data_IF_932661830251
#
_entry.id   IF_932661830251
#
_cell.length_a   1.000
_cell.length_b   1.000
_cell.length_c   1.000
_cell.angle_alpha   90.00
_cell.angle_beta   90.00
_cell.angle_gamma   90.00
#
_symmetry.space_group_name_H-M   'P 1'
#
loop_
_entity.id
_entity.type
_entity.pdbx_description
1 polymer ?
#
# COMPACT_ATOMS: atom_id res chain seq x y z
N UNK A 1 -15.61 -16.01 15.23
CA UNK A 1 -16.87 -15.43 14.83
C UNK A 1 -16.05 -14.41 13.80
N UNK A 2 -16.06 -14.74 12.37
CA UNK A 2 -15.54 -13.73 11.21
C UNK A 2 -16.49 -12.56 11.50
N UNK A 3 -15.57 -11.40 11.43
CA UNK A 3 -15.79 -10.41 11.52
C UNK A 3 -16.05 -10.25 10.09
N UNK A 4 -17.60 -10.23 9.88
CA UNK A 4 -17.99 -9.43 8.09
C UNK A 4 -16.87 -8.34 7.57
N UNK A 5 -15.78 -8.86 7.21
CA UNK A 5 -15.24 -7.69 6.68
C UNK A 5 -16.28 -6.79 5.59
N UNK A 6 -16.02 -5.02 6.07
CA UNK A 6 -16.76 -3.85 4.83
C UNK A 6 -16.28 -3.97 3.77
N UNK A 7 -16.84 -4.75 2.29
CA UNK A 7 -16.42 -4.35 1.48
C UNK A 7 -15.17 -3.41 1.14
N UNK A 8 -14.03 -3.82 0.51
CA UNK A 8 -13.18 -3.25 0.53
C UNK A 8 -11.84 -2.82 1.36
N UNK A 9 -11.76 -4.30 2.15
CA UNK A 9 -10.97 -4.23 3.15
C UNK A 9 -10.15 -5.83 3.06
N UNK A 10 -9.25 -5.60 2.44
CA UNK A 10 -7.91 -6.88 2.32
C UNK A 10 -7.26 -6.85 3.36
N UNK A 11 -7.13 -6.84 4.50
CA UNK A 11 -6.04 -6.91 5.53
C UNK A 11 -6.04 -7.99 6.49
N UNK A 12 -4.68 -8.96 6.71
CA UNK A 12 -4.61 -10.03 7.33
C UNK A 12 -5.45 -9.39 8.59
N UNK A 13 -6.10 -10.53 9.25
CA UNK A 13 -6.89 -10.27 10.39
C UNK A 13 -6.25 -9.78 11.43
N UNK A 14 -6.31 -9.54 12.76
CA UNK A 14 -5.43 -8.82 13.84
C UNK A 14 -4.24 -10.10 14.43
N UNK A 15 -3.10 -9.64 14.05
CA UNK A 15 -1.89 -10.71 14.08
C UNK A 15 -1.41 -9.81 15.80
N UNK A 16 -1.44 -10.61 16.87
CA UNK A 16 -1.26 -10.71 18.30
C UNK A 16 -0.73 -9.32 19.09
N UNK A 17 -0.64 -9.09 19.90
CA UNK A 17 -0.44 -7.60 20.49
C UNK A 17 0.22 -7.19 20.29
N UNK A 18 0.42 -5.70 19.25
CA UNK A 18 0.87 -4.81 18.88
C UNK A 18 1.62 -4.06 20.28
N UNK A 19 3.15 -4.40 21.05
CA UNK A 19 3.14 -4.10 22.11
C UNK A 19 4.68 -2.95 21.85
N UNK A 20 4.60 -1.67 22.23
CA UNK A 20 5.81 -0.91 22.19
C UNK A 20 5.76 0.13 21.48
N UNK A 21 5.19 0.47 20.08
CA UNK A 21 5.60 0.92 19.07
C UNK A 21 4.75 2.05 18.88
N UNK A 22 3.97 2.99 19.87
CA UNK A 22 3.14 4.01 19.23
C UNK A 22 3.35 5.09 18.91
N UNK A 23 4.71 5.75 19.33
CA UNK A 23 5.64 6.86 18.99
C UNK A 23 5.87 6.59 17.39
N UNK A 24 6.11 5.38 16.44
CA UNK A 24 6.35 5.08 15.57
C UNK A 24 4.68 4.87 14.73
N UNK A 25 4.03 4.29 15.27
CA UNK A 25 2.90 4.29 14.95
C UNK A 25 1.85 5.75 14.58
N UNK A 26 2.19 6.47 15.34
CA UNK A 26 1.77 7.89 15.41
C UNK A 26 2.19 8.70 14.62
N UNK A 27 3.59 8.40 13.84
CA UNK A 27 4.28 9.38 13.06
C UNK A 27 4.04 8.66 11.91
N UNK A 28 3.70 7.34 11.37
CA UNK A 28 2.96 6.55 10.38
C UNK A 28 1.93 7.53 10.01
N UNK A 29 1.25 7.37 11.12
CA UNK A 29 -0.42 8.47 10.54
C UNK A 29 -0.34 9.76 10.24
N UNK A 30 0.84 10.38 10.86
CA UNK A 30 0.85 11.90 10.54
C UNK A 30 1.48 11.68 9.22
N UNK A 31 2.31 11.32 8.95
CA UNK A 31 2.64 11.14 7.60
C UNK A 31 1.48 10.44 6.61
N UNK A 32 0.89 9.67 6.68
CA UNK A 32 -0.07 9.50 6.15
C UNK A 32 -1.35 10.93 5.68
N UNK A 33 -1.17 11.74 6.71
CA UNK A 33 -1.72 12.72 6.63
C UNK A 33 -1.61 13.74 5.93
N UNK A 34 -0.35 13.56 5.58
CA UNK A 34 0.50 15.14 5.08
C UNK A 34 1.14 14.63 3.90
N UNK A 35 0.98 13.37 3.58
CA UNK A 35 1.55 13.07 2.24
C UNK A 35 0.92 12.19 1.26
N UNK A 36 0.92 11.47 0.02
CA UNK A 36 0.35 10.67 -0.39
C UNK A 36 1.18 9.42 -0.85
N UNK A 37 2.39 9.48 -0.83
CA UNK A 37 3.24 8.63 -0.80
C UNK A 37 4.03 8.39 1.10
N UNK A 38 3.69 7.52 1.59
CA UNK A 38 5.16 6.89 2.33
C UNK A 38 5.75 6.11 2.59
N UNK A 39 6.88 5.83 3.08
CA UNK A 39 7.94 4.73 2.76
C UNK A 39 8.21 4.29 4.33
N UNK A 40 8.00 3.49 4.23
CA UNK A 40 8.83 2.87 6.27
C UNK A 40 9.66 1.76 5.14
N UNK A 41 11.64 2.70 5.91
CA UNK A 41 12.21 2.14 5.55
C UNK A 41 13.06 1.19 7.02
N UNK A 42 13.52 0.44 6.40
CA UNK A 42 14.92 0.11 7.39
C UNK A 42 15.36 -1.44 7.31
N UNK A 43 16.10 -2.00 7.51
CA UNK A 43 16.20 -3.44 7.75
C UNK A 43 15.25 -4.75 7.65
N UNK A 44 15.29 -5.58 7.45
CA UNK A 44 14.69 -6.81 7.29
C UNK A 44 14.73 -7.03 8.91
N UNK A 45 13.26 -7.85 9.25
CA UNK A 45 13.17 -8.42 10.72
C UNK A 45 12.69 -7.02 11.86
N UNK A 46 12.40 -5.85 10.86
CA UNK A 46 11.89 -4.96 12.30
C UNK A 46 10.69 -4.18 12.65
N UNK A 47 9.67 -5.62 12.27
CA UNK A 47 8.56 -5.59 11.65
C UNK A 47 7.21 -4.07 10.99
N UNK A 48 8.65 -3.69 9.50
CA UNK A 48 7.72 -2.77 8.99
C UNK A 48 6.36 -3.11 8.65
N UNK A 49 6.03 -4.28 7.93
CA UNK A 49 5.04 -5.21 7.62
C UNK A 49 3.98 -4.95 8.52
N UNK A 50 4.24 -5.10 10.16
CA UNK A 50 3.16 -5.14 11.53
C UNK A 50 2.83 -3.53 11.31
N UNK A 51 4.16 -3.06 11.18
CA UNK A 51 4.01 -1.30 11.36
C UNK A 51 2.87 -0.72 10.44
N UNK A 52 3.06 -1.15 9.26
CA UNK A 52 1.90 -0.55 7.99
C UNK A 52 0.94 -1.13 8.19
N UNK A 53 1.14 -2.04 8.74
CA UNK A 53 -0.94 -2.81 8.83
C UNK A 53 -1.71 -2.46 9.58
N UNK A 54 -0.92 -2.33 11.03
CA UNK A 54 -1.38 -1.49 11.71
C UNK A 54 -1.96 -0.24 11.86
N UNK A 55 -0.95 0.92 10.54
CA UNK A 55 -1.10 2.20 10.85
C UNK A 55 -2.74 2.22 9.65
N UNK A 56 -2.52 1.01 8.58
CA UNK A 56 -3.29 1.11 7.53
C UNK A 56 -4.66 0.97 8.69
N UNK A 57 -4.57 -0.17 9.37
CA UNK A 57 -6.17 -0.55 10.09
C UNK A 57 -6.66 0.51 10.68
N UNK A 58 -5.64 1.23 11.48
CA UNK A 58 -6.52 2.72 12.12
C UNK A 58 -6.70 3.92 10.74
N UNK A 59 -6.53 3.76 9.97
CA UNK A 59 -6.86 4.47 8.91
C UNK A 59 -8.07 4.60 8.20
N UNK A 60 -8.46 3.53 8.37
CA UNK A 60 -9.90 3.00 7.36
C UNK A 60 -10.94 4.26 7.53
N UNK A 61 -11.18 4.88 8.37
CA UNK A 61 -12.60 5.78 8.26
C UNK A 61 -12.03 6.74 7.07
N UNK A 62 -10.70 7.13 6.64
CA UNK A 62 -10.48 7.83 6.30
C UNK A 62 -10.60 7.56 4.38
N UNK A 63 -10.46 6.79 4.50
CA UNK A 63 -10.44 5.82 2.98
C UNK A 63 -12.31 5.27 2.64
N UNK A 64 -13.12 6.04 2.16
CA UNK A 64 -14.43 5.05 2.45
C UNK A 64 -14.32 4.38 1.02
N UNK A 65 -13.26 3.81 0.09
CA UNK A 65 -13.44 2.81 -1.02
C UNK A 65 -12.13 1.82 -0.55
N UNK A 66 -12.04 1.71 0.93
CA UNK A 66 -11.20 0.73 1.33
C UNK A 66 -9.92 0.54 1.88
N UNK A 67 -8.69 -0.20 2.36
CA UNK A 67 -7.48 -0.42 2.39
C UNK A 67 -7.15 -1.34 2.23
N UNK A 68 -6.43 -1.78 1.12
CA UNK A 68 -5.68 -2.78 0.14
C UNK A 68 -4.55 -3.39 0.72
N UNK A 69 -4.43 -4.15 0.72
CA UNK A 69 -2.92 -5.26 0.61
C UNK A 69 -2.02 -5.84 -0.71
N UNK A 70 -0.87 -5.27 -1.23
CA UNK A 70 -0.65 -5.99 -2.43
C UNK A 70 0.62 -6.59 -1.41
N UNK A 71 0.90 -7.95 -1.27
CA UNK A 71 1.93 -8.42 -0.72
C UNK A 71 2.93 -8.90 -2.11
N UNK A 72 4.18 -7.98 -2.24
CA UNK A 72 5.48 -8.02 -3.57
C UNK A 72 6.26 -9.15 -3.02
N UNK A 73 6.44 -9.56 -1.83
CA UNK A 73 7.17 -10.76 -1.43
C UNK A 73 7.73 -11.63 -2.19
N UNK A 74 6.73 -12.01 -2.91
CA UNK A 74 6.58 -13.57 -3.76
C UNK A 74 6.55 -12.91 -5.34
N UNK A 75 6.86 -11.92 -5.68
CA UNK A 75 6.36 -11.00 -6.99
C UNK A 75 8.27 -11.15 -7.66
N UNK A 76 8.57 -12.26 -8.80
CA UNK A 76 9.97 -11.54 -8.97
C UNK A 76 10.17 -11.10 -10.46
N UNK A 77 8.78 -11.09 -11.07
CA UNK A 77 8.55 -10.19 -12.69
C UNK A 77 8.46 -8.92 -12.46
N UNK A 78 8.92 -7.61 -12.44
CA UNK A 78 8.16 -6.95 -13.04
C UNK A 78 7.28 -6.29 -13.40
N UNK A 79 7.25 -6.68 -14.66
CA UNK A 79 6.61 -6.78 -15.84
C UNK A 79 4.65 -7.58 -15.36
N UNK A 80 4.80 -7.59 -14.09
CA UNK A 80 3.26 -8.68 -13.09
C UNK A 80 3.12 -7.22 -12.14
N UNK A 81 3.70 -6.56 -11.82
CA UNK A 81 3.49 -5.74 -10.96
C UNK A 81 1.85 -5.09 -11.19
N UNK A 82 1.70 -4.85 -12.36
CA UNK A 82 0.27 -3.85 -11.91
C UNK A 82 -0.82 -4.78 -12.22
N UNK A 83 -0.20 -6.03 -12.57
CA UNK A 83 -1.31 -6.95 -12.50
C UNK A 83 -1.64 -7.63 -11.02
N UNK A 84 -0.63 -7.97 -9.91
CA UNK A 84 -0.50 -7.96 -8.64
C UNK A 84 -1.45 -7.20 -8.11
N UNK A 85 -1.01 -5.73 -8.41
CA UNK A 85 -2.22 -4.48 -7.56
C UNK A 85 -3.65 -4.42 -7.68
N UNK A 86 -3.52 -4.86 -9.45
CA UNK A 86 -5.16 -4.80 -9.67
C UNK A 86 -5.81 -5.89 -9.04
N UNK A 87 -5.01 -7.31 -8.96
CA UNK A 87 -5.36 -8.57 -8.22
C UNK A 87 -5.94 -8.34 -6.76
N UNK A 88 -5.08 -7.46 -6.05
CA UNK A 88 -4.76 -7.16 -4.87
C UNK A 88 -6.20 -6.36 -4.14
N UNK A 89 -6.61 -5.63 -4.89
CA UNK A 89 -7.88 -4.42 -5.28
C UNK A 89 -9.39 -5.21 -5.43
N UNK A 90 -8.88 -6.89 -5.82
CA UNK A 90 -9.87 -7.90 -5.89
C UNK A 90 -10.89 -7.36 -7.82
N UNK A 91 -9.66 -6.72 -8.08
CA UNK A 91 -9.92 -7.07 -10.01
C UNK A 91 -9.17 -7.98 -10.75
N UNK A 92 -10.43 -8.58 -11.24
CA UNK A 92 -9.57 -10.04 -12.04
C UNK A 92 -10.20 -9.86 -13.27
N UNK A 93 -9.22 -9.92 -14.10
CA UNK A 93 -9.26 -9.97 -15.80
C UNK A 93 -8.75 -11.11 -15.93
N UNK A 94 -9.35 -12.38 -16.51
CA UNK A 94 -9.35 -13.69 -17.15
C UNK A 94 -8.31 -13.49 -18.17
N UNK A 95 -8.67 -12.38 -19.03
CA UNK A 95 -8.22 -12.89 -20.75
C UNK A 95 -7.18 -11.26 -21.26
N UNK A 96 -6.82 -10.19 -19.82
CA UNK A 96 -5.82 -9.34 -20.52
C UNK A 96 -4.76 -9.27 -19.08
N UNK A 97 -3.62 -8.49 -19.54
CA UNK A 97 -2.81 -7.84 -18.64
C UNK A 97 -3.36 -6.73 -17.85
N UNK A 98 -3.32 -6.19 -16.69
CA UNK A 98 -3.63 -4.97 -16.49
C UNK A 98 -2.73 -3.77 -17.26
N UNK A 99 -3.39 -2.89 -17.58
CA UNK A 99 -2.45 -1.59 -18.02
C UNK A 99 -2.35 -0.65 -17.12
N UNK A 100 -1.58 0.27 -16.75
CA UNK A 100 -1.26 1.17 -15.48
C UNK A 100 -2.82 2.32 -15.73
N UNK A 101 -3.12 2.72 -17.10
CA UNK A 101 -4.12 3.89 -17.33
C UNK A 101 -5.57 2.93 -16.88
N UNK A 102 -5.66 1.73 -17.25
CA UNK A 102 -7.12 1.35 -16.77
C UNK A 102 -7.11 1.51 -15.07
N UNK A 103 -6.20 0.40 -14.84
CA UNK A 103 -5.78 0.89 -13.25
C UNK A 103 -6.17 2.41 -12.53
N UNK A 104 -5.28 3.02 -12.72
CA UNK A 104 -5.40 4.65 -12.82
C UNK A 104 -6.80 5.19 -13.22
N UNK A 105 -7.54 4.72 -13.84
CA UNK A 105 -9.40 5.20 -14.08
C UNK A 105 -10.10 4.68 -13.04
N UNK A 106 -10.05 3.37 -12.79
CA UNK A 106 -10.74 2.33 -11.80
C UNK A 106 -10.54 3.46 -10.16
N UNK A 107 -9.27 4.02 -9.92
CA UNK A 107 -8.87 4.60 -8.97
C UNK A 107 -9.34 5.93 -8.88
N UNK A 108 -9.58 6.48 -9.94
CA UNK A 108 -9.71 8.24 -10.13
C UNK A 108 -10.40 8.78 -9.37
N UNK A 109 -11.75 8.39 -8.74
CA UNK A 109 -12.92 8.78 -8.20
C UNK A 109 -12.81 7.76 -6.92
N UNK A 110 -11.27 7.42 -6.35
CA UNK A 110 -12.07 6.54 -5.01
C UNK A 110 -10.79 7.25 -4.28
N UNK A 111 -10.99 7.12 -3.05
CA UNK A 111 -10.51 6.99 -1.59
C UNK A 111 -10.16 5.92 -1.42
N UNK A 112 -9.02 5.50 -1.46
CA UNK A 112 -8.20 4.52 -1.10
C UNK A 112 -6.67 4.45 -0.86
N UNK A 113 -6.65 3.73 0.46
CA UNK A 113 -5.41 3.33 0.48
C UNK A 113 -4.87 1.88 0.34
N UNK A 114 -3.89 2.23 -0.47
CA UNK A 114 -2.34 0.72 -1.18
C UNK A 114 -1.45 0.51 -0.43
N UNK A 115 -1.54 -0.62 0.39
CA UNK A 115 0.01 -0.95 0.97
C UNK A 115 0.24 -1.94 0.12
N UNK A 116 2.19 -1.43 -0.19
CA UNK A 116 3.42 -2.19 -1.10
C UNK A 116 4.07 -2.80 -0.42
N UNK A 117 3.78 -4.03 0.20
CA UNK A 117 4.84 -4.71 1.02
C UNK A 117 5.87 -5.08 0.59
N UNK A 118 7.11 -5.28 1.51
CA UNK A 118 8.42 -5.94 0.65
C UNK A 118 8.54 -5.46 -0.89
N UNK A 119 9.13 -3.86 -0.80
CA UNK A 119 8.79 -3.84 -2.55
C UNK A 119 10.18 -3.35 -2.47
N UNK A 120 11.26 -3.71 -1.75
CA UNK A 120 12.83 -3.80 -2.21
C UNK A 120 13.57 -4.36 -3.45
N UNK A 121 12.79 -5.45 -3.37
CA UNK A 121 13.48 -6.53 -4.71
C UNK A 121 12.64 -5.41 -6.42
N UNK A 122 11.42 -4.80 -6.17
CA UNK A 122 11.12 -4.00 -7.47
C UNK A 122 10.88 -2.51 -6.82
N UNK A 123 11.77 -1.93 -6.59
CA UNK A 123 12.10 -0.84 -5.93
C UNK A 123 11.58 0.55 -7.21
N UNK A 124 12.13 0.27 -8.04
CA UNK A 124 12.17 1.09 -9.06
C UNK A 124 11.18 1.31 -9.87
N UNK A 125 9.43 -0.13 -10.17
CA UNK A 125 8.95 -0.62 -10.77
C UNK A 125 7.88 0.31 -9.78
N UNK A 126 7.78 -0.21 -8.54
CA UNK A 126 7.24 0.10 -7.44
C UNK A 126 7.06 2.16 -7.48
N UNK A 127 8.55 2.46 -7.72
CA UNK A 127 8.09 3.82 -7.35
C UNK A 127 7.96 4.47 -9.03
N UNK A 128 8.06 3.68 -9.96
CA UNK A 128 7.17 4.35 -11.57
C UNK A 128 5.62 4.12 -11.28
N UNK A 129 5.42 2.85 -10.79
CA UNK A 129 3.80 3.01 -10.92
C UNK A 129 3.13 3.83 -9.81
N UNK A 130 3.66 3.87 -8.73
CA UNK A 130 3.33 4.51 -7.63
C UNK A 130 3.31 6.54 -8.09
N UNK A 131 4.28 6.84 -8.91
CA UNK A 131 4.18 7.92 -9.54
C UNK A 131 2.75 8.58 -10.41
N UNK A 132 2.93 7.19 -11.13
CA UNK A 132 1.70 7.38 -12.27
C UNK A 132 0.26 7.42 -11.63
N UNK A 133 0.10 6.48 -10.94
CA UNK A 133 -0.81 6.39 -10.09
C UNK A 133 -1.29 8.03 -9.11
N UNK A 134 -0.30 8.25 -8.64
CA UNK A 134 -0.77 9.43 -8.16
C UNK A 134 -0.98 10.72 -8.53
N UNK A 135 -0.49 10.58 -9.85
CA UNK A 135 -0.82 11.71 -10.87
C UNK A 135 -2.09 12.27 -11.15
N UNK A 136 -2.50 10.76 -11.34
CA UNK A 136 -4.05 10.94 -11.91
C UNK A 136 -5.25 10.40 -11.11
N UNK A 137 -4.73 10.10 -9.32
CA UNK A 137 -5.52 9.75 -8.40
C UNK A 137 -5.49 10.59 -7.04
N UNK A 138 -6.39 11.99 -7.00
CA UNK A 138 -6.11 12.51 -5.64
C UNK A 138 -6.57 11.99 -4.97
N UNK A 139 -7.65 10.97 -4.26
CA UNK A 139 -7.79 9.85 -3.31
C UNK A 139 -7.14 8.81 -3.00
N UNK A 140 -6.28 9.02 -3.86
CA UNK A 140 -5.25 7.68 -3.08
C UNK A 140 -3.95 8.36 -2.58
N UNK A 141 -4.07 7.24 -1.50
CA UNK A 141 -2.30 7.27 -1.36
C UNK A 141 -1.88 5.89 -1.16
N UNK A 142 -0.53 5.89 -0.63
CA UNK A 142 0.60 4.81 -1.00
C UNK A 142 1.44 4.41 0.36
N UNK A 143 0.95 3.42 0.79
CA UNK A 143 1.77 2.98 2.02
C UNK A 143 2.97 1.96 1.74
N UNK A 144 4.31 2.37 1.35
CA UNK A 144 5.31 1.16 1.31
C UNK A 144 6.26 0.84 2.44
N UNK A 145 6.31 -0.15 2.68
CA UNK A 145 7.78 -1.30 3.29
C UNK A 145 8.75 -1.47 2.50
N UNK A 146 9.94 -1.04 2.38
CA UNK A 146 11.39 -1.01 1.87
C UNK A 146 12.38 -1.61 2.49
N UNK A 147 13.51 -2.15 2.16
CA UNK A 147 14.53 -1.89 2.94
C UNK A 147 15.43 -0.34 2.44
N UNK A 148 14.93 0.44 1.29
CA UNK A 148 15.15 1.55 0.48
C UNK A 148 14.04 2.33 0.32
N UNK A 149 14.49 3.73 0.07
CA UNK A 149 13.31 5.01 -0.06
C UNK A 149 12.95 4.81 -1.74
N UNK A 150 11.41 4.69 -1.38
CA UNK A 150 11.33 4.18 -2.89
C UNK A 150 10.90 5.84 -3.73
N UNK A 151 11.64 6.09 -4.56
CA UNK A 151 11.72 7.22 -5.57
C UNK A 151 12.54 8.79 -5.00
N UNK A 152 12.58 9.75 -5.26
CA UNK A 152 12.98 11.08 -5.12
C UNK A 152 12.12 11.71 -4.68
N UNK A 153 10.76 11.53 -4.91
CA UNK A 153 9.84 13.03 -5.10
C UNK A 153 8.48 12.68 -3.63
N UNK A 154 8.11 13.37 -2.73
CA UNK A 154 7.27 13.47 -1.99
C UNK A 154 7.11 12.38 -1.40
N UNK A 155 8.43 11.48 -1.16
CA UNK A 155 8.19 10.25 -0.27
C UNK A 155 8.76 10.86 1.53
N UNK A 156 7.51 10.93 2.74
CA UNK A 156 8.07 10.64 3.85
C UNK A 156 8.81 9.36 4.38
N UNK A 157 10.56 9.18 4.15
CA UNK A 157 10.89 8.39 5.07
C UNK A 157 10.99 8.20 6.39
N UNK A 158 10.38 6.93 7.24
CA UNK A 158 10.27 6.02 8.34
C UNK A 158 11.11 5.82 8.78
#
# INVERSE_FOLDING_TARGET
MMSAGRPGWRLPGELTEFVGRRAELARVRAALEGARLVTLTGPGGIGKTRLALRAASGAGRAFNDGVWLAELGGLRDPGLLVDEVARSLGLSNRSARWAVASLADYLEARRVLLVLDQCEHLADACAVLAEALLRGCSGLRILATSRHVLGRSCCNSL
#
